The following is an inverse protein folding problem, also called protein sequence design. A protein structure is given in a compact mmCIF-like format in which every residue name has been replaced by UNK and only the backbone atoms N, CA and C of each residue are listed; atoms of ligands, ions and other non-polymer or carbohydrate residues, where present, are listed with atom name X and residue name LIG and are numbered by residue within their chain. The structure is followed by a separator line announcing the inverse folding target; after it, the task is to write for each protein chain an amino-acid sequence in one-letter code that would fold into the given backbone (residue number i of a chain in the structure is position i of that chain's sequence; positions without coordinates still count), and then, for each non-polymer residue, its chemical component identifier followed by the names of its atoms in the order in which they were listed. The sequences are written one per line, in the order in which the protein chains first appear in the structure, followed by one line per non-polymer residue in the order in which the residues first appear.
data_IF_280959753621
#
_entry.id   IF_280959753621
#
_cell.length_a   1.000
_cell.length_b   1.000
_cell.length_c   1.000
_cell.angle_alpha   90.00
_cell.angle_beta   90.00
_cell.angle_gamma   90.00
#
_symmetry.space_group_name_H-M   'P 1'
#
loop_
_entity.id
_entity.type
_entity.pdbx_description
1 polymer ?
#
# COMPACT_ATOMS: atom_id res chain seq x y z
N UNK A 1 -19.12 -8.74 -5.89
CA UNK A 1 -17.84 -8.58 -5.69
C UNK A 1 -17.20 -7.89 -4.20
N UNK A 2 -15.77 -8.33 -3.71
CA UNK A 2 -15.58 -7.77 -2.86
C UNK A 2 -15.25 -6.20 -3.02
N UNK A 3 -15.37 -5.39 -2.25
CA UNK A 3 -15.13 -3.79 -2.00
C UNK A 3 -13.38 -3.82 -1.81
N UNK A 4 -12.95 -3.06 -2.73
CA UNK A 4 -11.29 -2.71 -2.67
C UNK A 4 -10.89 -1.54 -1.64
N UNK A 5 -9.87 -2.00 -0.84
CA UNK A 5 -9.02 -0.50 -0.26
C UNK A 5 -8.64 0.26 -0.07
N UNK A 6 -9.23 1.23 -0.08
CA UNK A 6 -8.76 3.02 -0.01
C UNK A 6 -8.00 3.59 0.63
N UNK A 7 -7.02 4.53 -0.14
CA UNK A 7 -6.28 4.84 0.74
C UNK A 7 -6.24 5.65 1.92
N UNK A 8 -6.07 5.34 2.82
CA UNK A 8 -6.51 5.69 3.92
C UNK A 8 -5.42 6.79 4.75
N UNK A 9 -4.22 7.10 4.54
CA UNK A 9 -2.92 7.67 4.92
C UNK A 9 -1.63 7.26 4.80
N UNK A 10 -0.62 8.00 5.69
CA UNK A 10 0.86 7.57 6.12
C UNK A 10 0.91 8.00 7.29
N UNK A 11 2.46 7.26 7.64
CA UNK A 11 2.86 7.12 8.76
C UNK A 11 3.35 8.87 8.62
N UNK A 12 3.53 10.15 7.61
CA UNK A 12 3.98 11.31 8.01
C UNK A 12 2.69 11.88 9.00
N UNK A 13 1.58 11.33 9.04
CA UNK A 13 0.62 12.04 9.85
C UNK A 13 0.10 10.97 11.29
N UNK A 14 -0.32 12.01 11.72
CA UNK A 14 -1.44 10.99 13.05
C UNK A 14 -2.32 10.45 12.58
N UNK A 15 -2.24 9.06 12.67
CA UNK A 15 -3.11 7.68 12.52
C UNK A 15 -3.95 7.48 13.75
N UNK A 16 -4.76 6.78 13.96
CA UNK A 16 -5.89 6.73 14.44
C UNK A 16 -5.39 4.90 15.03
N UNK A 17 -4.31 4.59 14.90
CA UNK A 17 -4.01 3.54 15.54
C UNK A 17 -2.16 3.30 15.73
N UNK A 18 -1.35 2.51 16.42
CA UNK A 18 0.05 2.24 16.65
C UNK A 18 0.41 1.85 15.55
N UNK A 19 1.29 2.51 14.81
CA UNK A 19 1.77 1.90 13.97
C UNK A 19 2.50 0.99 14.10
N UNK A 20 3.54 1.33 15.32
CA UNK A 20 4.56 0.26 14.92
C UNK A 20 3.66 -1.26 15.65
N UNK A 21 3.09 -1.52 16.18
CA UNK A 21 2.16 -2.66 16.48
C UNK A 21 1.74 -3.45 15.21
N UNK A 22 0.83 -2.24 13.70
CA UNK A 22 0.53 -2.55 12.90
C UNK A 22 1.87 -3.35 11.88
N UNK A 23 2.80 -2.72 12.11
CA UNK A 23 3.87 -2.89 11.13
C UNK A 23 4.63 -4.33 12.12
N UNK A 24 4.88 -3.89 13.09
CA UNK A 24 5.46 -5.38 13.79
C UNK A 24 4.80 -6.89 13.10
N UNK A 25 3.18 -7.04 13.03
CA UNK A 25 2.06 -7.66 12.69
C UNK A 25 2.05 -8.27 11.44
N UNK A 26 2.36 -6.99 10.31
CA UNK A 26 2.42 -7.10 8.82
C UNK A 26 3.54 -8.45 8.51
N UNK A 27 2.59 -8.77 7.40
CA UNK A 27 3.20 -10.11 6.55
C UNK A 27 2.99 -9.33 5.55
N UNK A 28 4.32 -9.60 4.41
CA UNK A 28 5.19 -9.07 3.34
C UNK A 28 4.34 -10.29 2.72
N UNK A 29 3.95 -9.40 1.40
CA UNK A 29 3.03 -9.73 0.22
C UNK A 29 3.78 -9.48 -1.02
N UNK A 30 3.40 -10.51 -1.53
CA UNK A 30 3.95 -10.24 -3.31
C UNK A 30 2.96 -8.87 -3.92
N UNK A 31 3.38 -8.09 -4.71
CA UNK A 31 2.78 -7.14 -5.56
C UNK A 31 1.55 -7.65 -6.01
N UNK A 32 1.25 -8.70 -6.77
CA UNK A 32 -0.52 -8.96 -7.07
C UNK A 32 -1.14 -9.66 -5.89
N UNK A 33 -0.64 -9.84 -4.86
CA UNK A 33 -1.47 -10.04 -3.97
C UNK A 33 -2.14 -8.50 -3.28
N UNK A 34 -1.25 -7.62 -3.36
CA UNK A 34 -1.48 -6.49 -2.54
C UNK A 34 -2.45 -5.78 -4.02
N UNK A 35 -2.44 -5.65 -4.99
CA UNK A 35 -3.09 -4.92 -6.12
C UNK A 35 -4.46 -5.70 -6.55
N UNK A 36 -4.87 -7.17 -5.89
CA UNK A 36 -5.82 -7.93 -5.99
C UNK A 36 -7.31 -7.05 -5.31
N UNK A 37 -6.06 -6.54 -3.68
CA UNK A 37 -6.48 -6.27 -2.63
C UNK A 37 -7.16 -4.29 -2.70
N UNK A 38 -6.56 -3.54 -3.00
CA UNK A 38 -6.65 -2.20 -2.92
C UNK A 38 -7.44 -1.84 -4.24
N UNK A 39 -7.74 -0.69 -4.30
CA UNK A 39 -8.36 0.61 -5.27
C UNK A 39 -6.73 0.63 -6.26
N UNK A 40 -7.41 0.61 -7.51
CA UNK A 40 -6.27 0.77 -8.77
C UNK A 40 -5.90 2.22 -8.80
N UNK A 41 -7.31 3.35 -8.62
CA UNK A 41 -6.92 4.65 -8.77
C UNK A 41 -6.48 4.78 -7.74
N UNK A 42 -6.66 5.11 -6.65
CA UNK A 42 -5.80 5.17 -5.58
C UNK A 42 -4.48 4.84 -5.51
N UNK A 43 -3.94 3.45 -5.86
CA UNK A 43 -2.64 3.17 -5.82
C UNK A 43 -2.16 3.77 -7.28
N UNK A 44 -2.50 4.36 -8.39
CA UNK A 44 -2.12 4.55 -9.58
C UNK A 44 -1.93 6.53 -9.14
N UNK A 45 -2.70 6.77 -8.21
CA UNK A 45 -2.92 8.46 -7.88
C UNK A 45 -1.75 8.23 -7.35
N UNK A 46 -1.24 7.41 -6.47
CA UNK A 46 -0.39 7.87 -5.20
C UNK A 46 0.86 7.06 -5.95
N UNK A 47 1.16 6.69 -6.56
CA UNK A 47 2.31 6.05 -7.76
C UNK A 47 2.85 7.37 -8.10
N UNK A 48 1.83 8.00 -9.10
CA UNK A 48 2.10 9.25 -9.87
C UNK A 48 2.71 10.56 -8.92
N UNK A 49 1.80 10.66 -7.93
CA UNK A 49 2.85 11.70 -6.33
C UNK A 49 4.10 11.39 -6.39
N UNK A 50 4.33 9.79 -6.23
CA UNK A 50 5.70 9.80 -5.59
C UNK A 50 6.55 9.50 -6.84
N UNK A 51 6.10 10.11 -8.18
CA UNK A 51 6.99 10.03 -9.26
C UNK A 51 7.72 9.14 -10.11
N UNK A 52 6.22 7.93 -9.64
CA UNK A 52 6.70 6.16 -10.33
C UNK A 52 5.35 6.76 -11.85
N UNK A 53 5.72 5.92 -12.88
CA UNK A 53 5.37 5.26 -13.48
C UNK A 53 4.18 4.21 -13.71
N UNK A 54 2.94 4.77 -14.44
CA UNK A 54 1.65 4.19 -14.32
C UNK A 54 1.09 3.38 -15.64
N UNK A 55 1.82 3.66 -16.85
CA UNK A 55 1.58 3.29 -17.56
C UNK A 55 1.59 1.64 -18.22
N UNK A 56 1.39 1.43 -19.45
CA UNK A 56 1.20 -0.14 -20.02
C UNK A 56 2.90 0.33 -20.84
N UNK A 57 3.89 -1.07 -20.96
CA UNK A 57 5.19 -0.44 -21.31
C UNK A 57 6.29 -0.57 -20.24
N UNK A 58 7.62 -0.72 -21.14
CA UNK A 58 8.71 -0.06 -20.25
C UNK A 58 9.22 0.87 -19.46
N UNK A 59 8.78 1.72 -19.89
CA UNK A 59 8.89 3.13 -20.04
C UNK A 59 9.10 3.69 -18.17
N UNK A 60 10.09 4.10 -17.73
CA UNK A 60 9.79 4.57 -16.14
C UNK A 60 10.07 3.13 -15.15
N UNK A 61 10.46 3.75 -13.95
CA UNK A 61 10.65 3.26 -12.88
C UNK A 61 9.02 2.49 -12.22
N UNK A 62 8.14 1.90 -12.42
CA UNK A 62 7.27 1.34 -11.30
C UNK A 62 7.19 0.82 -10.09
N UNK A 63 6.32 1.38 -9.23
CA UNK A 63 6.41 0.98 -8.03
C UNK A 63 6.80 -0.57 -7.74
N UNK A 64 6.12 -1.57 -8.62
CA UNK A 64 6.58 -2.92 -8.31
C UNK A 64 7.77 -3.78 -8.82
N UNK A 65 8.48 -2.59 -9.60
CA UNK A 65 10.32 -2.78 -10.00
C UNK A 65 11.02 -2.07 -8.89
N UNK A 66 10.38 -1.26 -7.84
CA UNK A 66 11.71 -1.05 -7.52
C UNK A 66 11.98 -1.72 -6.04
N UNK A 67 13.16 -1.46 -6.18
CA UNK A 67 13.95 -2.51 -4.78
C UNK A 67 13.36 -1.89 -3.44
N UNK A 68 13.44 -0.80 -3.45
CA UNK A 68 13.25 -0.33 -2.03
C UNK A 68 11.51 0.26 -1.78
N UNK A 69 10.41 -0.80 -2.58
CA UNK A 69 8.70 -0.69 -2.00
C UNK A 69 8.83 -2.15 -1.51
N UNK A 70 8.07 -2.45 -0.68
CA UNK A 70 7.96 -3.64 -0.47
C UNK A 70 6.07 -3.70 0.32
N UNK A 71 5.27 -4.84 0.28
CA UNK A 71 4.11 -4.54 0.20
C UNK A 71 3.69 -5.83 1.41
N UNK A 72 2.72 -5.26 2.23
CA UNK A 72 2.24 -6.03 3.13
C UNK A 72 1.02 -6.40 3.77
N UNK A 73 0.60 -7.29 4.05
CA UNK A 73 -0.63 -7.28 4.94
C UNK A 73 -1.18 -7.16 6.66
N UNK A 74 -1.86 -6.87 7.09
CA UNK A 74 -1.94 -6.42 8.66
C UNK A 74 -3.74 -7.29 8.81
N UNK A 75 -3.97 -8.40 9.27
CA UNK A 75 -5.02 -8.34 9.65
C UNK A 75 -5.16 -8.29 12.13
N UNK A 76 -6.23 -7.73 12.53
CA UNK A 76 -6.08 -7.76 13.65
C UNK A 76 -7.73 -8.46 13.81
N UNK A 77 -8.25 -9.81 14.29
CA UNK A 77 -9.87 -9.75 14.02
C UNK A 77 -10.14 -9.64 12.85
N UNK A 78 -11.73 -8.64 12.61
CA UNK A 78 -11.88 -7.72 11.51
C UNK A 78 -11.42 -7.12 10.86
N UNK A 79 -10.22 -6.34 11.56
CA UNK A 79 -9.67 -5.13 10.66
C UNK A 79 -8.84 -5.96 9.62
N UNK A 80 -8.81 -5.33 8.42
CA UNK A 80 -8.27 -5.57 7.55
C UNK A 80 -7.06 -4.13 6.67
N UNK A 81 -5.83 -4.40 6.77
CA UNK A 81 -5.34 -3.42 6.34
C UNK A 81 -3.84 -4.15 5.14
N UNK A 82 -3.78 -3.14 4.25
CA UNK A 82 -2.61 -3.36 2.95
C UNK A 82 -2.03 -2.15 3.11
N UNK A 83 -0.46 -2.39 3.13
CA UNK A 83 0.24 -1.53 3.58
C UNK A 83 1.45 -1.38 2.25
N UNK A 84 1.77 -0.37 1.93
CA UNK A 84 2.73 -0.02 1.02
C UNK A 84 3.67 0.86 1.70
N UNK A 85 5.11 0.10 1.54
CA UNK A 85 6.02 0.38 2.02
C UNK A 85 7.30 1.22 1.11
N UNK A 86 7.36 2.50 1.22
CA UNK A 86 8.55 2.94 0.01
C UNK A 86 9.68 3.78 0.79
N UNK A 87 11.15 3.15 1.19
CA UNK A 87 11.86 3.81 1.59
C UNK A 87 11.93 3.00 3.33
N UNK A 88 11.07 4.53 3.72
CA UNK A 88 10.52 4.40 4.94
C UNK A 88 9.05 5.31 5.87
N UNK A 89 8.25 5.11 4.39
CA UNK A 89 7.30 5.87 4.67
C UNK A 89 6.39 4.69 3.93
N UNK A 90 5.15 4.27 5.20
CA UNK A 90 4.06 3.18 5.35
C UNK A 90 2.73 4.43 4.92
N UNK A 91 2.38 3.86 3.38
CA UNK A 91 0.84 4.34 3.30
C UNK A 91 0.28 3.05 3.16
N UNK A 92 -1.18 3.18 4.06
CA UNK A 92 -2.08 2.39 4.41
C UNK A 92 -3.43 2.48 3.60
N UNK A 93 -3.92 1.47 3.55
CA UNK A 93 -4.96 1.13 2.65
C UNK A 93 -6.09 0.11 3.68
N UNK A 94 -7.27 0.65 3.45
CA UNK A 94 -8.18 -0.16 4.66
C UNK A 94 -9.60 0.09 3.47
N UNK A 95 -10.22 -1.16 4.06
CA UNK A 95 -11.24 -1.28 3.43
C UNK A 95 -12.40 0.05 4.76
N UNK A 96 -13.40 0.58 3.65
CA UNK A 96 -14.37 1.64 4.07
C UNK A 96 -16.19 0.56 4.74
#
# INVERSE_FOLDING_TARGET
MMKKARLFGNCTRKQSFDISEVMDAAKEIPYEKFIKNVSTDDFNELAKKLGYYVGKGRDGLKLKDDWHVRFYSYRNGNKYMWIMRQSSIEYFFKKD
#
